data_IF_728754059596
#
_entry.id   IF_728754059596
#
_cell.length_a   1.000
_cell.length_b   1.000
_cell.length_c   1.000
_cell.angle_alpha   90.00
_cell.angle_beta   90.00
_cell.angle_gamma   90.00
#
_symmetry.space_group_name_H-M   'P 1'
#
loop_
_entity.id
_entity.type
_entity.pdbx_description
1 polymer ?
#
# COMPACT_ATOMS: atom_id res chain seq x y z
N UNK A 1 8.82 -4.54 5.40
CA UNK A 1 7.40 -5.01 6.03
C UNK A 1 7.39 -4.05 7.22
N UNK A 2 5.72 -3.91 7.26
CA UNK A 2 5.54 -2.49 8.33
C UNK A 2 6.37 -3.21 9.41
N UNK A 3 6.53 -4.06 10.60
CA UNK A 3 6.37 -4.09 12.32
C UNK A 3 7.24 -5.51 12.25
N UNK A 4 7.21 -5.27 13.15
CA UNK A 4 7.64 -7.03 13.93
C UNK A 4 7.26 -8.36 13.76
N UNK A 5 6.08 -7.81 14.11
CA UNK A 5 4.67 -9.04 14.05
C UNK A 5 5.26 -9.20 12.89
N UNK A 6 4.76 -9.00 11.52
CA UNK A 6 4.89 -9.48 10.31
C UNK A 6 6.33 -10.00 10.02
N UNK A 7 7.47 -9.23 10.59
CA UNK A 7 8.39 -10.11 9.94
C UNK A 7 8.66 -11.23 10.72
N UNK A 8 8.55 -11.51 12.21
CA UNK A 8 8.16 -12.75 12.94
C UNK A 8 7.41 -13.84 12.14
N UNK A 9 6.18 -13.50 11.65
CA UNK A 9 5.45 -14.71 10.72
C UNK A 9 6.26 -14.88 9.48
N UNK A 10 6.90 -13.79 8.73
CA UNK A 10 7.51 -14.64 7.75
C UNK A 10 8.77 -15.44 7.66
N UNK A 11 9.60 -15.03 8.91
CA UNK A 11 10.73 -15.27 9.51
C UNK A 11 10.43 -17.18 9.42
N UNK A 12 9.13 -17.63 9.75
CA UNK A 12 9.10 -18.92 9.95
C UNK A 12 8.79 -19.42 8.70
N UNK A 13 8.48 -18.77 7.32
CA UNK A 13 8.29 -19.48 6.55
C UNK A 13 9.62 -19.42 5.72
N UNK A 14 10.26 -20.73 5.35
CA UNK A 14 11.89 -20.75 5.18
C UNK A 14 12.09 -20.76 3.69
N UNK A 15 11.01 -20.76 2.83
CA UNK A 15 11.69 -19.64 1.58
C UNK A 15 11.50 -18.50 1.40
N UNK A 16 11.42 -17.37 2.24
CA UNK A 16 11.51 -16.42 2.67
C UNK A 16 13.04 -16.24 2.90
N UNK A 17 13.64 -17.10 3.41
CA UNK A 17 15.33 -16.54 4.37
C UNK A 17 16.26 -16.88 2.86
N UNK A 18 15.80 -17.10 1.62
CA UNK A 18 16.61 -16.60 0.34
C UNK A 18 16.70 -15.54 -0.51
N UNK A 19 15.56 -14.48 0.24
CA UNK A 19 15.84 -13.32 -0.47
C UNK A 19 16.63 -12.07 0.12
N UNK A 20 16.77 -11.31 -0.25
CA UNK A 20 17.96 -10.83 -0.35
C UNK A 20 17.61 -9.65 1.55
N UNK A 21 17.82 -8.85 2.18
CA UNK A 21 17.74 -7.59 3.27
C UNK A 21 16.36 -7.52 3.46
N UNK A 22 15.96 -7.50 5.00
CA UNK A 22 14.64 -7.60 5.49
C UNK A 22 14.25 -6.85 6.62
N UNK A 23 13.95 -5.45 6.11
CA UNK A 23 14.26 -4.50 6.53
C UNK A 23 12.31 -4.12 7.47
N UNK A 24 12.39 -3.34 8.32
CA UNK A 24 11.04 -2.73 8.90
C UNK A 24 11.33 -1.23 8.13
N UNK A 25 9.80 -1.07 7.59
CA UNK A 25 9.75 0.41 7.57
C UNK A 25 8.97 1.07 8.21
N UNK A 26 8.27 0.32 9.05
CA UNK A 26 7.71 0.98 10.44
C UNK A 26 6.29 1.12 10.08
N UNK A 27 4.91 1.71 11.27
CA UNK A 27 3.56 2.46 10.91
C UNK A 27 3.52 3.53 10.12
N UNK A 28 2.27 3.11 9.32
CA UNK A 28 1.84 4.32 9.04
C UNK A 28 2.64 4.81 7.76
N UNK A 29 2.07 5.37 6.68
CA UNK A 29 2.63 5.92 5.40
C UNK A 29 4.06 6.73 5.59
N UNK A 30 3.74 7.51 6.28
CA UNK A 30 5.05 8.44 6.31
C UNK A 30 5.98 7.74 6.89
N UNK A 31 6.43 6.74 8.07
CA UNK A 31 7.22 6.13 8.52
C UNK A 31 7.73 5.37 7.44
N UNK A 32 6.83 4.95 7.23
CA UNK A 32 6.68 3.39 5.41
C UNK A 32 7.97 4.35 4.59
N UNK A 33 7.79 5.42 4.12
CA UNK A 33 7.89 5.82 2.89
C UNK A 33 9.65 6.44 3.48
N UNK A 34 9.79 7.27 4.29
CA UNK A 34 10.69 7.87 5.39
C UNK A 34 11.87 6.39 5.31
N UNK A 35 11.77 5.50 5.81
CA UNK A 35 12.50 4.09 6.32
C UNK A 35 12.39 3.68 4.81
N UNK A 36 12.06 3.51 3.98
CA UNK A 36 11.82 2.61 2.73
C UNK A 36 13.12 3.71 1.54
N UNK A 37 12.91 4.59 1.67
CA UNK A 37 13.94 5.77 0.89
C UNK A 37 15.15 5.73 1.42
N UNK A 38 15.24 5.34 3.07
CA UNK A 38 16.57 5.70 3.44
C UNK A 38 17.24 4.39 3.39
N UNK A 39 16.47 2.66 3.12
CA UNK A 39 17.22 1.53 3.19
C UNK A 39 17.28 1.64 1.61
N UNK A 40 16.56 1.71 0.78
CA UNK A 40 16.91 2.04 -1.32
C UNK A 40 17.97 2.73 -0.86
N UNK A 41 18.14 4.12 -0.52
CA UNK A 41 19.88 4.66 -0.45
C UNK A 41 20.75 3.41 0.00
N UNK A 42 21.18 2.95 1.10
CA UNK A 42 21.83 2.49 1.61
C UNK A 42 22.30 1.34 1.00
N UNK A 43 21.04 0.18 0.61
CA UNK A 43 21.32 -1.24 -0.23
C UNK A 43 20.93 -1.05 -1.41
N UNK A 44 20.46 -0.15 -2.29
CA UNK A 44 20.52 -0.01 -3.41
C UNK A 44 20.07 -1.21 -4.68
N UNK A 45 18.73 -1.92 -4.24
CA UNK A 45 18.46 -2.95 -4.24
C UNK A 45 17.92 -2.40 -5.76
N UNK A 46 17.80 -3.44 -7.02
CA UNK A 46 17.04 -3.66 -8.41
C UNK A 46 15.70 -3.72 -8.16
N UNK A 47 15.03 -4.25 -6.90
CA UNK A 47 13.12 -4.32 -6.71
C UNK A 47 13.44 -4.51 -4.88
N UNK A 48 12.13 -3.88 -4.95
CA UNK A 48 11.64 -3.76 -3.22
C UNK A 48 10.91 -4.23 -3.13
N UNK A 49 10.38 -5.28 -2.48
CA UNK A 49 9.11 -5.95 -1.96
C UNK A 49 8.47 -5.26 -0.66
N UNK A 50 7.55 -4.80 -0.64
CA UNK A 50 6.60 -4.45 0.67
C UNK A 50 5.56 -5.49 0.84
N UNK A 51 5.57 -6.30 1.67
CA UNK A 51 4.97 -7.52 2.09
C UNK A 51 4.50 -7.07 3.49
N UNK A 52 3.25 -6.82 3.66
CA UNK A 52 2.57 -6.59 5.21
C UNK A 52 1.09 -7.39 5.28
N UNK A 53 0.22 -7.17 6.66
CA UNK A 53 -1.02 -7.39 6.41
C UNK A 53 -2.17 -6.71 6.22
N UNK A 54 -3.03 -6.80 5.11
CA UNK A 54 -3.85 -6.37 4.80
C UNK A 54 -5.62 -6.70 5.31
N UNK A 55 -6.27 -5.67 5.48
CA UNK A 55 -7.58 -5.58 5.24
C UNK A 55 -8.21 -6.28 3.93
N UNK A 56 -9.06 -7.10 3.97
CA UNK A 56 -9.76 -7.48 2.67
C UNK A 56 -11.01 -6.93 2.21
N UNK A 57 -11.43 -6.20 1.75
CA UNK A 57 -12.73 -5.67 1.13
C UNK A 57 -13.45 -6.66 0.57
N UNK A 58 -12.83 -7.85 -0.08
CA UNK A 58 -13.54 -9.09 -1.26
C UNK A 58 -13.18 -9.88 -0.74
N UNK A 59 -13.77 -10.96 0.33
CA UNK A 59 -13.38 -12.36 0.53
C UNK A 59 -13.28 -12.90 -0.51
N UNK A 60 -14.00 -13.11 -1.68
CA UNK A 60 -14.11 -13.72 -3.05
C UNK A 60 -13.03 -13.51 -3.78
N UNK A 61 -11.91 -12.33 -3.54
CA UNK A 61 -11.41 -12.35 -4.53
C UNK A 61 -10.05 -12.42 -4.29
N UNK A 62 -9.41 -11.70 -2.53
CA UNK A 62 -8.56 -12.42 -1.69
C UNK A 62 -9.07 -12.85 0.06
N UNK A 63 -9.59 -13.90 -0.03
CA UNK A 63 -10.11 -14.63 1.11
C UNK A 63 -9.13 -14.25 2.60
N UNK A 64 -9.66 -14.45 3.92
CA UNK A 64 -8.71 -13.85 4.88
C UNK A 64 -7.86 -15.49 4.41
N UNK A 65 -6.52 -14.91 5.10
CA UNK A 65 -5.42 -16.23 5.28
C UNK A 65 -4.87 -15.86 3.93
N UNK A 66 -5.50 -15.42 2.93
CA UNK A 66 -4.67 -15.64 1.47
C UNK A 66 -3.62 -14.52 1.44
N UNK A 67 -2.84 -14.38 0.28
CA UNK A 67 -1.98 -13.72 0.14
C UNK A 67 -2.07 -13.27 -1.71
N UNK A 68 -1.75 -11.97 -1.99
CA UNK A 68 -1.31 -11.73 -3.00
C UNK A 68 0.01 -10.50 -3.49
N UNK A 69 -0.47 -10.69 -4.92
CA UNK A 69 0.39 -9.80 -5.23
C UNK A 69 -0.50 -8.42 -5.92
N UNK A 70 -0.20 -7.09 -5.60
CA UNK A 70 -1.44 -6.02 -6.15
C UNK A 70 -0.70 -4.99 -6.99
N UNK A 71 -1.18 -4.60 -8.29
CA UNK A 71 -0.45 -4.06 -9.54
C UNK A 71 -0.60 -3.04 -9.29
N UNK A 72 -0.85 -1.88 -8.22
CA UNK A 72 -1.66 -1.15 -7.70
C UNK A 72 -1.96 -0.30 -6.76
N UNK A 73 -1.70 0.77 -6.32
CA UNK A 73 -1.53 1.62 -4.54
C UNK A 73 -2.82 2.53 -4.85
N UNK A 74 -3.86 3.21 -4.14
CA UNK A 74 -4.53 3.84 -4.39
C UNK A 74 -4.24 4.80 -2.87
N UNK A 75 -3.47 5.93 -2.43
CA UNK A 75 -3.58 6.33 -1.50
C UNK A 75 -5.02 7.34 -1.22
N UNK A 76 -5.48 7.53 0.45
CA UNK A 76 -6.53 7.61 0.85
C UNK A 76 -6.39 8.30 1.82
N UNK A 77 -6.98 9.19 2.36
CA UNK A 77 -6.19 10.06 3.70
C UNK A 77 -5.69 11.56 3.23
N UNK A 78 -5.17 11.81 2.01
CA UNK A 78 -4.70 13.16 1.90
C UNK A 78 -5.15 13.69 1.28
N UNK A 79 -5.84 14.54 1.34
CA UNK A 79 -6.92 15.58 1.08
C UNK A 79 -8.05 16.36 1.88
N UNK A 80 -8.70 16.87 1.52
CA UNK A 80 -9.99 17.62 2.56
C UNK A 80 -11.54 17.35 2.89
N UNK A 81 -11.83 16.74 3.88
CA UNK A 81 -12.80 16.69 4.53
C UNK A 81 -12.60 15.09 4.84
N UNK A 82 -13.51 14.63 5.30
CA UNK A 82 -13.91 13.09 6.12
C UNK A 82 -14.77 12.74 5.59
N UNK A 83 -15.11 11.10 5.22
CA UNK A 83 -15.96 10.38 5.06
C UNK A 83 -16.95 10.83 3.85
N UNK A 84 -17.64 10.75 3.49
CA UNK A 84 -18.72 11.13 2.15
C UNK A 84 -18.39 12.59 1.49
N UNK A 85 -17.51 13.28 2.56
CA UNK A 85 -17.22 15.04 1.78
C UNK A 85 -15.83 14.81 1.61
N UNK A 86 -15.14 13.31 1.71
CA UNK A 86 -13.25 13.99 1.48
C UNK A 86 -13.32 13.78 0.34
N UNK A 87 -12.49 14.98 -0.16
CA UNK A 87 -11.77 15.26 -1.46
C UNK A 87 -10.54 14.88 -1.47
N UNK A 88 -9.74 13.82 -2.35
CA UNK A 88 -8.48 14.12 -2.54
C UNK A 88 -7.96 14.37 -3.21
N UNK A 89 -6.90 14.94 -3.10
CA UNK A 89 -5.49 15.31 -3.89
C UNK A 89 -5.70 15.50 -5.45
N UNK A 90 -5.68 14.65 -5.72
CA UNK A 90 -5.66 14.96 -7.30
C UNK A 90 -7.00 15.42 -8.17
N UNK A 91 -8.33 15.27 -6.99
CA UNK A 91 -9.73 16.18 -7.48
C UNK A 91 -9.37 17.69 -7.36
N UNK A 92 -8.88 17.55 -6.56
CA UNK A 92 -8.38 19.56 -5.78
C UNK A 92 -7.60 19.83 -7.06
N UNK A 93 -7.06 19.43 -8.64
CA UNK A 93 -5.93 19.38 -9.17
C UNK A 93 -4.05 19.46 -8.51
N UNK A 94 -4.13 18.63 -7.38
CA UNK A 94 -2.89 17.97 -6.70
C UNK A 94 -2.27 17.12 -7.06
N UNK A 95 -0.96 17.45 -7.01
CA UNK A 95 -0.06 15.91 -7.21
C UNK A 95 0.72 15.24 -5.76
N UNK A 96 0.99 14.60 -4.82
CA UNK A 96 1.61 14.70 -4.05
C UNK A 96 3.08 15.03 -4.59
N UNK A 97 3.87 14.65 -5.77
CA UNK A 97 4.81 15.35 -6.12
C UNK A 97 4.59 15.26 -8.07
N UNK A 98 5.57 16.12 -7.85
CA UNK A 98 5.25 17.04 -9.89
C UNK A 98 6.45 15.93 -10.34
N UNK A 99 7.63 15.62 -10.02
CA UNK A 99 8.58 15.52 -10.55
C UNK A 99 9.67 16.73 -10.81
N UNK A 100 10.55 15.84 -11.16
CA UNK A 100 11.82 16.71 -11.43
C UNK A 100 12.55 16.29 -13.04
N UNK A 101 12.67 17.00 -13.69
CA UNK A 101 13.22 16.53 -15.19
C UNK A 101 12.93 15.14 -15.48
N UNK A 102 13.44 13.93 -15.44
CA UNK A 102 12.93 12.93 -15.85
C UNK A 102 11.93 12.09 -14.69
N UNK A 103 11.82 12.24 -13.57
CA UNK A 103 11.58 11.94 -12.70
C UNK A 103 9.61 12.11 -12.54
N UNK A 104 8.92 10.98 -12.65
CA UNK A 104 7.52 10.83 -12.72
C UNK A 104 7.27 11.24 -11.84
N UNK A 105 5.72 12.28 -12.16
CA UNK A 105 5.06 12.30 -10.83
C UNK A 105 3.84 11.42 -10.04
N UNK A 106 3.99 11.88 -8.76
CA UNK A 106 3.24 10.93 -7.72
C UNK A 106 1.80 11.24 -7.56
N UNK A 107 1.10 10.53 -7.87
CA UNK A 107 -0.61 11.71 -8.08
C UNK A 107 -1.00 10.06 -6.76
N UNK A 108 -2.71 10.44 -6.69
CA UNK A 108 -3.14 9.36 -5.40
C UNK A 108 -3.14 7.93 -5.75
N UNK A 109 -3.11 7.76 -7.24
CA UNK A 109 -3.05 6.39 -7.64
C UNK A 109 -1.24 6.11 -8.07
N UNK A 110 -1.07 5.18 -7.88
CA UNK A 110 0.14 4.08 -7.86
C UNK A 110 1.00 3.10 -8.74
N UNK A 111 0.83 2.76 -10.31
CA UNK A 111 1.13 1.23 -10.48
C UNK A 111 2.95 1.20 -10.39
N UNK A 112 2.80 -0.05 -9.90
CA UNK A 112 3.83 -0.98 -9.41
C UNK A 112 3.99 -1.89 -10.29
N UNK A 113 5.43 -2.23 -10.85
CA UNK A 113 6.21 -3.52 -11.59
C UNK A 113 5.57 -4.71 -10.63
N UNK A 114 4.40 -5.16 -11.27
CA UNK A 114 4.70 -6.21 -10.57
C UNK A 114 4.53 -7.88 -11.55
N UNK A 115 4.49 -8.63 -11.21
CA UNK A 115 4.75 -10.21 -12.02
C UNK A 115 3.51 -10.51 -12.75
N UNK A 116 3.68 -11.29 -13.68
CA UNK A 116 1.98 -11.52 -14.28
C UNK A 116 1.45 -12.12 -13.88
N UNK A 117 1.09 -12.89 -12.38
CA UNK A 117 0.92 -14.06 -11.38
C UNK A 117 -0.26 -12.78 -9.92
N UNK A 118 -0.08 -11.70 -10.71
CA UNK A 118 -0.85 -10.69 -9.52
C UNK A 118 -2.19 -11.27 -10.02
N UNK A 119 -2.98 -10.21 -8.93
CA UNK A 119 -4.66 -10.05 -9.46
C UNK A 119 -5.15 -8.82 -9.62
N UNK A 120 -6.08 -9.00 -10.10
CA UNK A 120 -6.86 -7.41 -10.55
C UNK A 120 -7.29 -7.15 -9.08
N UNK A 121 -7.20 -5.67 -9.02
CA UNK A 121 -7.48 -5.10 -8.14
C UNK A 121 -6.17 -4.26 -7.70
N UNK A 122 -6.80 -3.25 -6.77
CA UNK A 122 -6.32 -1.95 -6.18
C UNK A 122 -6.22 -2.62 -4.84
N UNK A 123 -5.01 -1.70 -4.32
CA UNK A 123 -4.51 -1.93 -2.75
C UNK A 123 -5.31 -0.52 -2.36
N UNK A 124 -5.91 -0.09 -1.52
CA UNK A 124 -6.16 1.44 -0.60
C UNK A 124 -5.14 0.99 0.41
N UNK A 125 -4.32 2.42 0.29
CA UNK A 125 -3.10 2.64 1.69
C UNK A 125 -3.84 3.98 2.29
N UNK A 126 -4.41 4.00 3.61
CA UNK A 126 -4.76 4.71 4.25
C UNK A 126 -3.84 5.46 5.66
N UNK A 127 -4.23 6.33 6.01
CA UNK A 127 -3.68 7.12 6.90
C UNK A 127 -4.23 6.43 8.08
N UNK A 128 -5.67 5.69 8.27
CA UNK A 128 -5.97 5.09 9.39
C UNK A 128 -7.27 4.16 8.17
N UNK A 129 -6.87 2.60 8.70
CA UNK A 129 -8.06 1.84 8.04
C UNK A 129 -9.41 1.58 8.47
N UNK A 130 -10.08 0.99 7.76
CA UNK A 130 -11.53 1.19 8.11
C UNK A 130 -11.75 0.26 9.38
N UNK A 131 -12.57 0.87 10.44
CA UNK A 131 -12.87 0.73 11.56
C UNK A 131 -14.64 -0.34 11.50
N UNK A 132 -15.22 0.02 10.86
CA UNK A 132 -16.87 -0.57 10.69
C UNK A 132 -16.74 -0.53 9.03
N UNK A 133 -18.19 -1.56 8.89
CA UNK A 133 -18.64 -1.93 7.60
C UNK A 133 -19.14 -0.32 7.03
N UNK A 134 -19.29 0.20 7.87
CA UNK A 134 -19.69 2.01 7.31
C UNK A 134 -18.81 2.06 6.49
N UNK A 135 -17.50 2.56 6.98
CA UNK A 135 -16.50 2.58 6.70
C UNK A 135 -15.65 2.16 5.16
N UNK A 136 -15.79 1.03 5.39
CA UNK A 136 -15.63 0.34 4.17
C UNK A 136 -16.53 0.53 3.47
N UNK A 137 -17.92 0.66 3.38
CA UNK A 137 -18.95 0.94 2.24
C UNK A 137 -18.18 2.43 1.40
N UNK A 138 -18.34 3.29 2.33
CA UNK A 138 -17.45 4.68 1.79
C UNK A 138 -15.98 4.59 0.77
N UNK A 139 -15.31 3.74 1.76
CA UNK A 139 -13.79 3.32 0.67
C UNK A 139 -14.42 2.99 -0.91
N UNK A 140 -15.56 1.91 -1.17
CA UNK A 140 -16.03 0.78 -1.87
C UNK A 140 -16.78 2.01 -2.86
N UNK A 141 -17.31 2.76 -2.68
CA UNK A 141 -18.29 3.85 -3.31
C UNK A 141 -17.19 4.39 -4.32
N UNK A 142 -15.83 5.09 -3.29
CA UNK A 142 -15.24 6.22 -4.02
C UNK A 142 -14.60 4.83 -4.97
N UNK A 143 -13.66 3.77 -4.31
CA UNK A 143 -12.58 3.26 -4.80
C UNK A 143 -13.48 1.98 -5.26
N UNK A 144 -13.61 1.38 -6.59
CA UNK A 144 -14.73 0.54 -6.43
C UNK A 144 -13.34 -0.97 -6.81
N UNK A 145 -12.87 -0.31 -7.73
CA UNK A 145 -11.82 -1.62 -7.30
C UNK A 145 -10.85 -1.66 -6.81
N UNK A 146 -10.71 -1.53 -5.50
CA UNK A 146 -9.90 -1.67 -4.24
C UNK A 146 -10.55 -3.28 -3.57
N UNK A 147 -9.46 -4.09 -3.32
CA UNK A 147 -9.50 -5.27 -2.99
C UNK A 147 -9.53 -5.58 -1.37
N UNK A 148 -8.33 -4.69 -0.98
CA UNK A 148 -7.62 -4.51 0.17
C UNK A 148 -7.16 -3.45 0.81
N UNK A 149 -7.04 -3.08 2.15
CA UNK A 149 -6.50 -1.80 2.35
C UNK A 149 -5.47 -2.16 3.19
N UNK A 150 -3.97 -1.31 3.79
CA UNK A 150 -3.04 -1.11 4.40
C UNK A 150 -3.14 -0.10 4.92
N UNK A 151 -1.55 0.29 5.80
CA UNK A 151 -1.61 2.00 5.91
C UNK A 151 0.57 2.23 5.59
N UNK A 152 0.79 1.29 4.50
CA UNK A 152 2.15 1.14 4.83
C UNK A 152 2.67 1.11 2.95
N UNK A 153 1.31 0.76 2.22
CA UNK A 153 1.43 0.51 0.61
C UNK A 153 2.04 1.95 -0.19
#
# INVERSE_FOLDING_TARGET
MPTEIERQHLASQPRFNSYGPRELCGFGPVAAAARTSSQIAIHKPDRVLLIGIAGTFNASVLPVGGAALLPRVIMHGIGVGTDETFVPAGEMGFQHWRGEGEESAIGDEIVLSTPRSSISGSLLTCSAASASTQDMRHRLDRYPEVVAEDMEG
#
